data_IF_851141146543
#
_entry.id   IF_851141146543
#
_cell.length_a   1.000
_cell.length_b   1.000
_cell.length_c   1.000
_cell.angle_alpha   90.00
_cell.angle_beta   90.00
_cell.angle_gamma   90.00
#
_symmetry.space_group_name_H-M   'P 1'
#
loop_
_entity.id
_entity.type
_entity.pdbx_description
1 polymer ?
#
# COMPACT_ATOMS: atom_id res chain seq x y z
N UNK A 1 -11.59 -21.51 7.44
CA UNK A 1 -10.65 -20.96 8.81
C UNK A 1 -9.36 -19.72 8.13
N UNK A 2 -8.72 -20.21 7.60
CA UNK A 2 -7.28 -19.61 7.42
C UNK A 2 -7.32 -18.25 6.34
N UNK A 3 -8.39 -18.53 5.16
CA UNK A 3 -8.62 -17.71 4.24
C UNK A 3 -9.24 -16.32 4.84
N UNK A 4 -10.32 -16.15 5.89
CA UNK A 4 -11.29 -15.45 6.23
C UNK A 4 -9.69 -14.27 7.32
N UNK A 5 -9.15 -15.10 7.88
CA UNK A 5 -8.07 -14.49 8.53
C UNK A 5 -7.27 -13.44 7.85
N UNK A 6 -7.18 -13.80 6.57
CA UNK A 6 -6.09 -12.90 5.75
C UNK A 6 -6.74 -11.92 5.06
N UNK A 7 -8.32 -12.00 5.33
CA UNK A 7 -9.23 -10.82 4.68
C UNK A 7 -8.65 -9.50 5.55
N UNK A 8 -8.25 -9.99 6.91
CA UNK A 8 -8.28 -8.82 7.93
C UNK A 8 -7.24 -8.27 8.04
N UNK A 9 -6.25 -8.81 7.77
CA UNK A 9 -4.89 -8.26 7.45
C UNK A 9 -4.65 -7.46 6.42
N UNK A 10 -3.20 -6.67 6.74
CA UNK A 10 -3.12 -5.88 5.89
C UNK A 10 -2.44 -6.12 4.31
N UNK A 11 -2.24 -7.37 4.74
CA UNK A 11 -1.71 -8.30 3.31
C UNK A 11 -3.09 -8.85 3.03
N UNK A 12 -3.73 -8.50 2.00
CA UNK A 12 -4.84 -9.21 1.65
C UNK A 12 -5.06 -9.90 0.07
N UNK A 13 -4.83 -10.98 -0.01
CA UNK A 13 -5.08 -11.64 -1.56
C UNK A 13 -6.02 -11.13 -2.43
N UNK A 14 -6.31 -11.78 -3.61
CA UNK A 14 -7.06 -11.86 -4.60
C UNK A 14 -8.10 -11.88 -4.78
N UNK A 15 -9.63 -10.94 -4.86
CA UNK A 15 -10.59 -11.57 -4.67
C UNK A 15 -11.36 -11.86 -5.82
N UNK A 16 -11.00 -13.06 -6.53
CA UNK A 16 -11.40 -13.37 -7.71
C UNK A 16 -12.96 -14.23 -7.73
N UNK A 17 -13.28 -14.73 -7.05
CA UNK A 17 -14.73 -15.67 -6.69
C UNK A 17 -15.83 -14.58 -6.57
N UNK A 18 -15.83 -13.76 -6.13
CA UNK A 18 -16.51 -12.36 -6.25
C UNK A 18 -17.07 -12.17 -7.31
N UNK A 19 -16.09 -12.48 -8.67
CA UNK A 19 -16.03 -11.27 -9.70
C UNK A 19 -16.17 -12.75 -11.16
N UNK A 20 -16.96 -13.89 -10.98
CA UNK A 20 -16.89 -14.53 -11.65
C UNK A 20 -17.51 -14.04 -13.85
N UNK A 21 -18.28 -13.35 -13.34
CA UNK A 21 -18.47 -12.77 -15.04
C UNK A 21 -17.00 -11.53 -15.60
N UNK A 22 -16.46 -10.95 -14.70
CA UNK A 22 -15.24 -10.21 -14.74
C UNK A 22 -14.56 -10.81 -14.78
N UNK A 23 -13.82 -11.70 -13.99
CA UNK A 23 -12.83 -12.66 -14.53
C UNK A 23 -12.39 -13.58 -15.97
N UNK A 24 -13.84 -13.78 -16.62
CA UNK A 24 -13.66 -13.69 -17.91
C UNK A 24 -12.76 -13.06 -18.92
N UNK A 25 -12.90 -11.74 -18.51
CA UNK A 25 -12.29 -10.34 -19.37
C UNK A 25 -10.46 -10.85 -19.04
N UNK A 26 -9.86 -10.55 -20.33
CA UNK A 26 -8.60 -10.50 -20.30
C UNK A 26 -8.16 -8.81 -19.27
N UNK A 27 -9.38 -7.82 -19.73
CA UNK A 27 -8.75 -6.57 -19.21
C UNK A 27 -9.00 -6.35 -17.39
N UNK A 28 -9.44 -7.82 -16.93
CA UNK A 28 -9.77 -7.21 -15.50
C UNK A 28 -8.77 -8.32 -14.69
N UNK A 29 -7.95 -7.61 -13.96
CA UNK A 29 -6.87 -8.27 -12.89
C UNK A 29 -7.14 -8.17 -11.76
N UNK A 30 -7.87 -8.85 -10.13
CA UNK A 30 -7.58 -8.85 -9.23
C UNK A 30 -6.43 -8.95 -8.45
N UNK A 31 -6.14 -7.57 -7.71
CA UNK A 31 -4.91 -7.43 -7.38
C UNK A 31 -4.68 -8.00 -5.57
N UNK A 32 -3.79 -7.90 -5.18
CA UNK A 32 -3.50 -8.20 -4.03
C UNK A 32 -3.19 -7.00 -3.18
N UNK A 33 -3.36 -6.57 -2.07
CA UNK A 33 -3.02 -4.99 -1.40
C UNK A 33 -1.89 -5.62 -0.35
N UNK A 34 -1.31 -4.76 0.08
CA UNK A 34 -0.20 -3.74 -0.90
C UNK A 34 -0.57 -4.32 -2.35
N UNK A 35 -0.45 -3.49 -3.61
CA UNK A 35 0.33 -3.89 -5.04
C UNK A 35 1.20 -3.34 -5.82
N UNK A 36 1.83 -3.10 -6.64
CA UNK A 36 3.23 -3.14 -7.20
C UNK A 36 3.16 -3.75 -8.79
N UNK A 37 3.21 -2.57 -10.03
CA UNK A 37 2.76 -3.15 -10.91
C UNK A 37 4.12 -1.89 -11.80
N UNK A 38 4.14 -2.70 -12.90
CA UNK A 38 5.38 -1.40 -13.96
C UNK A 38 3.95 -1.08 -15.21
N UNK A 39 3.98 0.11 -15.79
CA UNK A 39 3.30 0.58 -16.63
C UNK A 39 4.29 1.68 -17.42
N UNK A 40 4.75 0.76 -18.92
CA UNK A 40 5.38 1.77 -19.30
C UNK A 40 6.76 2.54 -19.04
N UNK A 41 7.10 1.47 -18.32
CA UNK A 41 8.56 1.44 -17.43
C UNK A 41 8.89 2.49 -16.10
N UNK A 42 7.10 2.85 -15.79
CA UNK A 42 6.64 3.58 -14.67
C UNK A 42 6.10 2.61 -13.77
N UNK A 43 6.93 2.56 -12.27
CA UNK A 43 6.65 1.75 -11.26
C UNK A 43 5.97 2.46 -10.42
N UNK A 44 4.18 1.67 -10.31
CA UNK A 44 3.20 2.37 -9.37
C UNK A 44 3.38 1.41 -8.06
N UNK A 45 3.12 1.76 -7.02
CA UNK A 45 2.87 1.36 -5.93
C UNK A 45 1.73 1.34 -5.21
N UNK A 46 1.23 0.80 -4.47
CA UNK A 46 -0.52 1.00 -4.30
C UNK A 46 -0.81 0.05 -2.66
N UNK A 47 -1.33 1.12 -1.79
CA UNK A 47 -2.06 0.31 -0.55
C UNK A 47 -3.88 1.29 -0.82
N UNK A 48 -4.16 0.13 -0.21
CA UNK A 48 -5.72 0.45 0.56
C UNK A 48 -5.43 1.96 1.48
N UNK A 49 -4.66 1.85 2.09
CA UNK A 49 -4.73 3.36 3.39
C UNK A 49 -4.70 3.18 4.45
N UNK A 50 -5.20 2.01 4.99
CA UNK A 50 -5.24 1.54 6.48
C UNK A 50 -3.62 1.60 7.18
N UNK A 51 -2.32 1.72 6.38
CA UNK A 51 -1.63 1.90 7.30
C UNK A 51 -1.42 3.57 7.26
N UNK A 52 -2.21 4.12 6.86
CA UNK A 52 -2.05 5.63 7.06
C UNK A 52 -3.25 6.01 8.47
N UNK A 53 -4.24 5.32 7.96
CA UNK A 53 -4.67 5.59 9.17
C UNK A 53 -4.96 4.96 9.99
N UNK A 54 -3.32 4.21 9.96
CA UNK A 54 -3.36 3.41 11.74
C UNK A 54 -2.58 4.45 12.36
N UNK A 55 -1.64 4.82 11.58
CA UNK A 55 -0.31 5.74 11.62
C UNK A 55 -1.26 6.89 12.31
N UNK A 56 -2.07 7.77 12.29
CA UNK A 56 -2.58 8.53 12.01
C UNK A 56 -3.32 8.39 14.06
N UNK A 57 -3.29 7.66 14.29
CA UNK A 57 -4.07 7.30 15.98
C UNK A 57 -2.92 7.17 16.98
N UNK A 58 -2.06 7.29 16.37
CA UNK A 58 -0.37 6.86 17.18
C UNK A 58 0.62 8.39 17.02
N UNK A 59 0.86 9.03 16.20
CA UNK A 59 1.06 9.83 15.79
C UNK A 59 0.72 10.82 15.34
N UNK A 60 1.15 12.17 15.44
CA UNK A 60 1.07 13.69 15.37
C UNK A 60 1.59 13.73 13.87
N UNK A 61 0.91 14.39 12.77
CA UNK A 61 1.25 14.95 11.43
C UNK A 61 0.63 15.98 10.98
N UNK A 62 1.19 16.75 10.38
CA UNK A 62 0.23 18.15 9.82
C UNK A 62 -0.44 17.59 8.44
N UNK A 63 -0.35 16.43 8.16
CA UNK A 63 -1.28 16.37 6.84
C UNK A 63 -0.61 14.31 6.48
N UNK A 64 -2.11 13.68 6.30
CA UNK A 64 -1.78 12.50 5.92
C UNK A 64 -0.54 12.36 4.57
N UNK A 65 -0.50 12.88 3.89
CA UNK A 65 0.83 12.99 2.80
C UNK A 65 2.22 13.07 3.65
N UNK A 66 2.12 13.53 4.88
CA UNK A 66 3.46 13.64 5.62
C UNK A 66 3.83 12.26 6.18
N UNK A 67 2.70 11.37 6.48
CA UNK A 67 2.65 10.20 7.39
C UNK A 67 3.33 9.03 5.96
N UNK A 68 2.65 10.10 4.53
CA UNK A 68 3.32 8.95 3.51
C UNK A 68 4.37 9.13 3.44
N UNK A 69 4.90 10.24 2.99
CA UNK A 69 6.17 10.80 2.95
C UNK A 69 7.13 9.77 3.87
N UNK A 70 7.28 10.13 5.19
CA UNK A 70 7.40 9.19 6.07
C UNK A 70 7.77 7.54 5.98
N UNK A 71 6.39 7.50 5.58
CA UNK A 71 6.50 5.61 5.32
C UNK A 71 7.67 5.36 3.68
N UNK A 72 7.53 6.48 2.85
CA UNK A 72 8.69 6.37 1.78
C UNK A 72 10.13 6.52 2.38
N UNK A 73 10.35 7.60 3.01
CA UNK A 73 12.07 7.61 3.88
C UNK A 73 11.99 6.33 4.83
N UNK A 74 11.01 6.08 4.83
CA UNK A 74 11.71 4.38 6.18
C UNK A 74 11.60 3.25 5.04
N UNK A 75 11.21 3.73 3.82
CA UNK A 75 11.43 2.32 2.88
C UNK A 75 10.33 1.20 3.51
N UNK A 76 9.36 1.77 4.40
CA UNK A 76 8.57 0.70 5.40
C UNK A 76 6.87 0.79 5.07
N UNK A 77 6.35 0.22 4.02
CA UNK A 77 4.68 0.51 3.97
C UNK A 77 4.18 0.40 5.65
N UNK A 78 4.56 0.02 6.52
CA UNK A 78 3.53 -0.66 7.56
C UNK A 78 3.88 -0.41 8.69
N UNK A 79 4.79 0.58 8.99
CA UNK A 79 5.60 0.31 10.35
C UNK A 79 5.66 0.50 11.82
N UNK A 80 3.98 0.62 11.65
CA UNK A 80 3.21 -0.01 13.26
C UNK A 80 2.73 -1.75 13.01
N UNK A 81 3.22 -2.49 11.96
CA UNK A 81 3.10 -3.73 11.79
C UNK A 81 4.13 -4.44 12.25
N UNK A 82 3.98 -5.65 13.36
CA UNK A 82 2.55 -6.15 13.72
C UNK A 82 1.58 -5.73 14.81
N UNK A 83 2.33 -4.94 15.57
CA UNK A 83 1.90 -3.98 16.95
C UNK A 83 0.29 -3.59 16.86
N UNK A 84 0.11 -2.74 15.86
CA UNK A 84 -1.13 -1.90 16.00
C UNK A 84 -1.95 -2.42 14.68
N UNK A 85 -1.23 -2.58 13.70
CA UNK A 85 -1.89 -3.32 12.16
C UNK A 85 -1.88 -4.71 12.13
N UNK A 86 -2.62 -5.14 12.13
CA UNK A 86 -2.69 -6.77 11.93
C UNK A 86 -2.17 -7.59 11.35
N UNK A 87 -0.76 -8.25 10.83
CA UNK A 87 -0.59 -8.59 9.40
C UNK A 87 -0.23 -10.40 10.10
N UNK A 88 0.03 -10.66 8.77
CA UNK A 88 0.65 -12.04 8.97
C UNK A 88 1.89 -12.32 9.14
N UNK A 89 2.24 -13.28 10.22
CA UNK A 89 3.10 -13.71 10.62
C UNK A 89 4.29 -14.58 9.30
N UNK A 90 5.19 -13.26 8.79
CA UNK A 90 6.35 -13.63 8.08
C UNK A 90 7.62 -14.48 8.57
N UNK A 91 8.15 -15.15 8.58
CA UNK A 91 9.56 -15.21 9.47
C UNK A 91 10.75 -14.72 8.78
N UNK A 92 10.29 -15.02 7.23
CA UNK A 92 11.64 -15.18 6.69
C UNK A 92 11.93 -13.68 5.82
N UNK A 93 11.11 -13.22 5.74
CA UNK A 93 11.13 -11.67 4.98
C UNK A 93 10.11 -11.18 5.27
N UNK A 94 10.71 -9.70 5.40
CA UNK A 94 9.48 -8.23 5.74
C UNK A 94 8.68 -8.04 4.78
N UNK A 95 7.36 -8.16 3.83
CA UNK A 95 6.80 -7.76 2.84
C UNK A 95 6.35 -6.14 2.69
N UNK A 96 6.93 -5.53 3.49
CA UNK A 96 6.24 -3.97 4.06
C UNK A 96 7.52 -3.21 3.79
N UNK A 97 8.48 -4.09 3.64
CA UNK A 97 9.82 -3.48 2.98
C UNK A 97 9.44 -3.12 1.21
N UNK A 98 10.05 -1.74 1.41
CA UNK A 98 10.06 -0.69 -0.20
C UNK A 98 11.44 -1.21 -0.61
N UNK A 99 11.72 -2.60 -1.23
CA UNK A 99 12.99 -2.58 -1.80
C UNK A 99 13.59 -1.64 -3.07
N UNK A 100 12.49 -1.39 -4.19
CA UNK A 100 13.13 -0.56 -4.85
C UNK A 100 12.14 0.64 -4.65
N UNK A 101 12.65 1.92 -5.26
CA UNK A 101 12.01 3.12 -5.33
C UNK A 101 10.73 3.29 -6.01
N UNK A 102 9.20 3.17 -5.82
CA UNK A 102 8.13 3.61 -6.66
C UNK A 102 8.24 4.97 -7.43
N UNK A 103 7.99 5.19 -8.86
CA UNK A 103 7.88 6.80 -9.60
C UNK A 103 6.47 7.31 -8.86
N UNK A 104 5.34 6.16 -8.91
CA UNK A 104 4.34 6.67 -8.44
C UNK A 104 3.81 5.66 -7.24
N UNK A 105 3.55 6.29 -5.87
CA UNK A 105 3.27 6.11 -4.68
C UNK A 105 1.71 6.71 -4.51
N UNK A 106 0.60 6.15 -4.68
CA UNK A 106 -1.11 5.77 -4.33
C UNK A 106 -1.21 5.12 -3.31
N UNK A 107 -2.27 5.68 -2.54
CA UNK A 107 -3.27 5.21 -1.57
C UNK A 107 -4.63 5.59 -1.33
N UNK A 108 -5.48 4.00 -1.42
CA UNK A 108 -7.02 4.84 -1.30
C UNK A 108 -7.78 5.17 -0.23
N UNK A 109 -8.97 4.96 0.31
CA UNK A 109 -9.48 5.27 1.40
C UNK A 109 -9.22 6.37 2.17
N UNK A 110 -8.67 7.67 1.85
CA UNK A 110 -8.36 8.96 2.21
C UNK A 110 -9.72 9.92 2.35
N UNK A 111 -10.12 10.85 3.13
CA UNK A 111 -10.85 11.67 2.88
C UNK A 111 -11.05 12.55 2.22
N UNK A 112 -10.13 13.30 1.60
CA UNK A 112 -9.68 13.88 0.85
C UNK A 112 -8.62 13.80 -0.11
N UNK A 113 -8.92 13.83 -1.71
CA UNK A 113 -7.70 14.45 -2.67
C UNK A 113 -6.37 15.25 -2.19
N UNK A 114 -5.37 14.49 -2.65
CA UNK A 114 -4.40 15.63 -2.28
C UNK A 114 -2.84 14.53 -2.93
N UNK A 115 -2.22 15.81 -3.46
CA UNK A 115 -0.89 15.20 -4.12
C UNK A 115 0.48 15.98 -4.00
N UNK A 116 1.53 14.78 -3.96
CA UNK A 116 3.07 16.20 -3.69
C UNK A 116 4.27 15.18 -4.35
N UNK A 117 4.76 16.06 -5.30
CA UNK A 117 6.01 15.69 -5.86
C UNK A 117 7.11 15.53 -4.60
N UNK A 118 8.23 14.34 -4.55
CA UNK A 118 9.16 14.37 -3.96
C UNK A 118 10.33 14.01 -4.47
N UNK A 119 11.01 15.15 -4.24
CA UNK A 119 12.78 14.55 -4.80
C UNK A 119 13.05 14.44 -3.80
N UNK A 120 13.49 13.26 -3.32
CA UNK A 120 14.68 12.73 -2.57
C UNK A 120 15.78 12.27 -3.10
N UNK A 121 16.33 11.30 -2.66
CA UNK A 121 17.69 10.81 -3.13
C UNK A 121 17.74 9.68 -3.95
N UNK A 122 16.24 9.82 -4.52
CA UNK A 122 16.05 8.52 -5.91
C UNK A 122 14.80 9.21 -6.87
N UNK A 123 14.43 9.11 -8.01
CA UNK A 123 13.49 9.64 -9.24
C UNK A 123 12.19 10.28 -8.55
N UNK A 124 11.83 11.58 -9.30
CA UNK A 124 10.75 12.16 -8.55
C UNK A 124 9.47 11.62 -8.36
N UNK A 125 9.50 11.12 -7.11
CA UNK A 125 7.69 10.36 -6.58
C UNK A 125 7.00 11.39 -6.59
N UNK A 126 5.93 10.52 -7.71
CA UNK A 126 3.99 11.43 -7.37
C UNK A 126 3.58 10.81 -6.36
N UNK A 127 3.55 11.39 -5.18
CA UNK A 127 2.24 10.91 -4.36
C UNK A 127 0.61 11.39 -4.40
N UNK A 128 -0.03 10.49 -4.54
CA UNK A 128 -1.19 10.46 -4.83
C UNK A 128 -2.58 9.75 -3.40
N UNK A 129 -3.16 10.99 -2.53
CA UNK A 129 -4.11 10.25 -2.06
C UNK A 129 -6.21 10.62 -2.34
#
# INVERSE_FOLDING_TARGET
GQIILRLFSFVQPPITCLFPRSTLYNTFRSCRNPHSFDVDNIRFLGTYGKNINDLDKYSEAKSNLDFFERTLKWSHLAPTAPNTLSCYPFTDCDLFMIATCPHVFFIGSQDKYDNRSVKEQYPCINIII
#
